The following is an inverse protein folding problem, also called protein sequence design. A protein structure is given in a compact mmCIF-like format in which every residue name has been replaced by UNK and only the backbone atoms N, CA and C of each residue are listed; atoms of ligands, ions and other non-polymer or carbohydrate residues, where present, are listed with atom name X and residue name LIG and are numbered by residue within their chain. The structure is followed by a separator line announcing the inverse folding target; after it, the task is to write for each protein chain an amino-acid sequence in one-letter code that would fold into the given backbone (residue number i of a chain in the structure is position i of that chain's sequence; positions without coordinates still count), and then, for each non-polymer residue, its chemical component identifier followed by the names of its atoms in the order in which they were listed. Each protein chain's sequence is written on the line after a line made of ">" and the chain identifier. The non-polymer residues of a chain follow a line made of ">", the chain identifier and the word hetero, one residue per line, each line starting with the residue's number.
data_IF_126519250662
#
_entry.id   IF_126519250662
#
_cell.length_a   1.000
_cell.length_b   1.000
_cell.length_c   1.000
_cell.angle_alpha   90.00
_cell.angle_beta   90.00
_cell.angle_gamma   90.00
#
_symmetry.space_group_name_H-M   'P 1'
#
loop_
_entity.id
_entity.type
_entity.pdbx_description
1 polymer ?
#
# COMPACT_ATOMS: atom_id res chain seq x y z
N UNK A 1 1.91 13.31 -4.24
CA UNK A 1 0.91 12.64 -4.08
C UNK A 1 0.79 10.81 -4.81
N UNK A 2 1.13 10.74 -5.96
CA UNK A 2 1.35 9.81 -6.56
C UNK A 2 2.38 8.34 -5.50
N UNK A 3 3.93 9.05 -5.15
CA UNK A 3 4.92 7.94 -4.33
C UNK A 3 3.76 8.24 -3.06
N UNK A 4 3.20 8.68 -2.51
CA UNK A 4 2.37 8.85 -1.17
C UNK A 4 1.83 7.64 -1.51
N UNK A 5 0.57 7.79 -2.23
CA UNK A 5 -0.23 6.52 -2.83
C UNK A 5 0.37 5.31 -2.99
N UNK A 6 1.24 4.83 -3.87
CA UNK A 6 2.19 3.78 -3.66
C UNK A 6 3.35 3.42 -2.45
N UNK A 7 3.82 4.22 -1.85
CA UNK A 7 4.46 3.85 -0.17
C UNK A 7 3.17 3.38 0.39
N UNK A 8 1.68 3.48 0.34
CA UNK A 8 0.61 3.62 1.20
C UNK A 8 0.00 1.97 0.83
N UNK A 9 0.28 1.65 -0.89
CA UNK A 9 0.13 0.11 -1.06
C UNK A 9 1.08 -1.08 -0.47
N UNK A 10 2.16 0.10 -0.89
CA UNK A 10 3.51 -0.97 -0.45
C UNK A 10 3.27 -1.37 1.15
N UNK A 11 3.35 -0.26 2.06
CA UNK A 11 3.23 -0.90 3.55
C UNK A 11 1.70 -1.60 4.24
N UNK A 12 0.88 -1.18 3.04
CA UNK A 12 -0.20 -2.30 3.27
C UNK A 12 0.03 -3.92 3.17
N UNK A 13 0.38 -3.96 2.28
CA UNK A 13 0.41 -5.52 1.32
C UNK A 13 1.69 -6.09 2.20
N UNK A 14 2.51 -5.14 3.01
CA UNK A 14 4.16 -5.32 2.71
C UNK A 14 5.21 -6.24 1.39
N UNK A 15 5.04 -5.57 0.70
CA UNK A 15 5.36 -5.38 -0.63
C UNK A 15 5.75 -4.87 -1.46
N UNK A 16 6.50 -4.14 -2.51
CA UNK A 16 6.61 -2.83 -3.40
C UNK A 16 5.66 -3.80 -4.22
N UNK A 17 4.46 -2.52 -5.29
CA UNK A 17 3.15 -3.40 -5.60
C UNK A 17 3.58 -3.54 -7.16
N UNK A 18 4.74 -3.46 -7.81
CA UNK A 18 4.98 -3.34 -9.33
C UNK A 18 6.05 -4.41 -9.02
N UNK A 19 5.69 -5.36 -10.40
CA UNK A 19 4.55 -5.73 -10.52
C UNK A 19 3.46 -6.28 -9.60
N UNK A 20 2.53 -6.09 -9.68
CA UNK A 20 1.03 -6.41 -8.81
C UNK A 20 1.34 -7.89 -8.26
N UNK A 21 1.38 -8.56 -7.22
CA UNK A 21 1.12 -9.55 -6.68
C UNK A 21 -0.25 -10.65 -7.39
N UNK A 22 0.22 -12.08 -7.58
CA UNK A 22 -0.93 -12.28 -8.12
C UNK A 22 -2.17 -13.21 -6.73
N UNK A 23 -3.21 -13.88 -7.34
CA UNK A 23 -3.85 -14.35 -6.32
C UNK A 23 -3.17 -14.79 -5.35
N UNK A 24 -2.29 -16.04 -5.62
CA UNK A 24 -1.79 -17.02 -4.81
C UNK A 24 -0.77 -16.25 -3.81
N UNK A 25 0.01 -15.14 -4.35
CA UNK A 25 0.94 -14.67 -3.74
C UNK A 25 -0.38 -13.24 -2.45
N UNK A 26 -1.18 -13.06 -2.77
CA UNK A 26 -1.95 -12.33 -2.07
C UNK A 26 -2.82 -13.46 -0.71
N UNK A 27 -3.27 -14.32 -1.37
CA UNK A 27 -3.27 -15.43 -0.60
C UNK A 27 -2.65 -15.75 0.62
N UNK A 28 -1.44 -16.36 0.46
CA UNK A 28 -0.83 -16.00 0.96
C UNK A 28 0.12 -15.19 1.99
N UNK A 29 0.02 -13.72 1.55
CA UNK A 29 0.32 -12.35 2.28
C UNK A 29 -0.85 -12.69 3.42
N UNK A 30 -1.98 -12.46 3.24
CA UNK A 30 -3.62 -12.35 3.96
C UNK A 30 -4.33 -13.49 4.74
N UNK A 31 -3.53 -14.74 4.59
CA UNK A 31 -4.12 -16.28 4.74
C UNK A 31 -5.76 -16.04 4.00
N UNK A 32 -6.04 -15.62 3.61
CA UNK A 32 -7.54 -15.85 2.78
C UNK A 32 -7.57 -15.60 1.36
N UNK A 33 -8.55 -16.40 0.58
CA UNK A 33 -8.60 -16.07 -0.57
C UNK A 33 -9.47 -14.15 -0.85
N UNK A 34 -8.55 -13.80 -1.80
CA UNK A 34 -8.65 -12.38 -2.04
C UNK A 34 -9.20 -12.69 -3.14
N UNK A 35 -10.49 -12.22 -3.46
CA UNK A 35 -11.51 -11.96 -4.80
C UNK A 35 -10.55 -10.24 -5.18
N UNK A 36 -10.49 -10.16 -6.02
CA UNK A 36 -10.25 -9.11 -7.02
C UNK A 36 -11.60 -8.84 -7.78
N UNK A 37 -12.30 -7.99 -7.57
CA UNK A 37 -13.55 -7.60 -7.76
C UNK A 37 -13.74 -7.70 -8.97
N UNK A 38 -12.66 -8.10 -10.06
CA UNK A 38 -12.81 -8.05 -11.99
C UNK A 38 -13.15 -9.04 -12.12
N UNK A 39 -14.35 -9.69 -12.69
CA UNK A 39 -14.99 -10.18 -13.75
C UNK A 39 -14.35 -9.58 -15.52
N UNK A 40 -13.36 -10.21 -15.27
CA UNK A 40 -12.24 -9.56 -16.50
C UNK A 40 -11.11 -10.05 -16.96
N UNK A 41 -11.22 -11.80 -17.54
CA UNK A 41 -10.27 -12.36 -17.66
C UNK A 41 -8.59 -12.48 -16.88
N UNK A 42 -7.88 -13.93 -16.25
CA UNK A 42 -7.12 -14.19 -16.01
C UNK A 42 -6.27 -13.27 -17.57
N UNK A 43 -5.42 -11.91 -17.30
CA UNK A 43 -4.36 -11.59 -18.30
C UNK A 43 -3.08 -12.06 -17.62
N UNK A 44 -3.14 -14.05 -18.44
CA UNK A 44 -2.10 -14.25 -18.22
C UNK A 44 -1.20 -13.57 -18.75
N UNK A 45 0.10 -13.45 -18.09
CA UNK A 45 1.10 -12.27 -18.70
C UNK A 45 1.38 -13.60 -19.78
N UNK A 46 1.30 -12.89 -20.96
CA UNK A 46 2.19 -13.03 -21.95
C UNK A 46 3.23 -13.32 -21.48
N UNK A 47 4.72 -13.93 -21.63
CA UNK A 47 5.68 -13.57 -21.74
C UNK A 47 6.02 -12.58 -22.79
N UNK A 48 6.28 -11.70 -22.74
CA UNK A 48 7.10 -10.78 -24.07
C UNK A 48 8.24 -11.52 -24.16
N UNK A 49 8.94 -11.95 -25.34
CA UNK A 49 9.96 -12.22 -25.97
C UNK A 49 10.83 -11.74 -25.60
N UNK A 50 11.88 -12.63 -24.30
CA UNK A 50 12.82 -12.28 -23.88
C UNK A 50 14.17 -11.45 -24.73
N UNK A 51 14.44 -10.63 -24.59
CA UNK A 51 15.88 -10.18 -25.62
C UNK A 51 16.76 -11.57 -25.58
N UNK A 52 17.31 -12.60 -26.40
CA UNK A 52 18.46 -13.03 -26.63
C UNK A 52 19.63 -12.89 -25.56
N UNK A 53 20.00 -14.04 -24.55
CA UNK A 53 21.43 -13.52 -24.17
C UNK A 53 21.24 -13.87 -22.73
N UNK A 54 20.23 -14.31 -21.92
CA UNK A 54 20.32 -14.05 -20.50
C UNK A 54 20.47 -16.05 -20.19
N UNK A 55 21.65 -16.05 -19.32
CA UNK A 55 20.96 -17.54 -18.78
C UNK A 55 20.49 -17.45 -17.61
N UNK A 56 20.19 -19.08 -18.01
CA UNK A 56 18.75 -19.32 -17.00
C UNK A 56 19.53 -19.72 -15.45
N UNK A 57 19.35 -19.11 -14.24
CA UNK A 57 19.66 -19.20 -12.92
C UNK A 57 18.43 -20.16 -12.29
N UNK A 58 18.66 -21.09 -12.45
CA UNK A 58 17.61 -22.13 -11.24
C UNK A 58 17.56 -22.35 -9.81
N UNK A 59 16.60 -21.69 -9.65
CA UNK A 59 16.77 -21.89 -7.69
C UNK A 59 15.32 -21.38 -7.46
N UNK A 60 14.87 -22.33 -6.81
CA UNK A 60 13.14 -21.60 -5.93
C UNK A 60 12.07 -21.79 -6.58
N UNK A 61 11.00 -22.55 -6.04
CA UNK A 61 10.04 -22.34 -6.65
C UNK A 61 9.07 -21.47 -6.06
N UNK A 62 9.52 -19.81 -5.55
CA UNK A 62 8.88 -18.97 -5.03
C UNK A 62 9.22 -17.84 -5.03
N UNK A 63 9.99 -17.17 -6.59
CA UNK A 63 10.89 -15.92 -6.77
C UNK A 63 10.50 -15.56 -8.02
N UNK A 64 9.21 -14.78 -8.11
CA UNK A 64 9.09 -14.40 -10.13
C UNK A 64 10.39 -13.35 -9.51
N UNK A 65 11.11 -13.43 -11.41
CA UNK A 65 12.41 -13.08 -11.14
C UNK A 65 12.00 -11.41 -10.66
N UNK A 66 12.99 -10.64 -10.52
CA UNK A 66 12.58 -9.22 -10.15
C UNK A 66 12.76 -8.55 -11.16
N UNK A 67 11.97 -7.47 -11.70
CA UNK A 67 11.70 -6.80 -12.56
C UNK A 67 12.68 -6.17 -12.86
N UNK A 68 13.73 -5.40 -13.82
CA UNK A 68 14.71 -4.78 -14.27
C UNK A 68 14.22 -3.07 -14.05
N UNK A 69 15.01 -2.25 -14.07
CA UNK A 69 14.61 -1.08 -13.49
C UNK A 69 14.02 -0.64 -15.60
N UNK A 70 14.22 -0.77 -16.22
CA UNK A 70 13.54 0.16 -17.35
C UNK A 70 12.11 -0.99 -17.66
N UNK A 71 12.11 -1.87 -17.14
CA UNK A 71 10.83 -3.04 -17.56
C UNK A 71 9.87 -2.04 -16.31
N UNK A 72 10.25 -1.56 -15.12
CA UNK A 72 9.69 -0.98 -14.31
C UNK A 72 9.12 0.17 -14.85
N UNK A 73 9.76 1.01 -15.41
CA UNK A 73 9.46 2.59 -15.90
C UNK A 73 8.54 2.58 -16.50
N UNK A 74 8.80 1.41 -17.40
CA UNK A 74 7.89 1.23 -18.90
C UNK A 74 6.78 0.70 -18.04
N UNK A 75 6.30 0.03 -17.22
CA UNK A 75 5.12 -0.32 -16.44
C UNK A 75 4.41 0.55 -15.73
N UNK A 76 4.96 1.41 -14.83
CA UNK A 76 4.76 2.39 -14.42
C UNK A 76 4.16 3.54 -14.97
N UNK A 77 4.97 3.97 -16.72
CA UNK A 77 3.68 4.54 -17.85
C UNK A 77 2.82 4.48 -18.30
N UNK A 78 3.04 2.81 -18.80
CA UNK A 78 1.81 1.91 -19.85
C UNK A 78 0.95 0.97 -19.04
N UNK A 79 1.20 0.65 -17.80
CA UNK A 79 0.19 -0.01 -17.54
C UNK A 79 -0.45 0.68 -16.29
N UNK A 80 -1.22 0.03 -16.04
CA UNK A 80 -2.65 0.66 -15.20
C UNK A 80 -2.10 0.44 -13.62
N UNK A 81 -2.28 1.97 -12.82
CA UNK A 81 -1.59 2.14 -11.65
C UNK A 81 -2.23 0.56 -10.40
N UNK A 82 -1.55 0.29 -9.59
CA UNK A 82 -1.75 -0.56 -8.55
C UNK A 82 -2.60 -0.20 -7.49
N UNK A 83 -3.57 -1.05 -7.12
CA UNK A 83 -4.62 -1.38 -6.26
C UNK A 83 -4.70 -1.82 -5.23
N UNK A 84 -5.30 -1.17 -4.41
CA UNK A 84 -5.29 -2.29 -2.89
C UNK A 84 -6.22 -3.64 -2.95
N UNK A 85 -5.86 -4.78 -2.59
CA UNK A 85 -6.61 -5.96 -3.13
C UNK A 85 -8.20 -5.54 -2.24
N UNK A 86 -9.44 -6.27 -3.19
CA UNK A 86 -10.78 -5.64 -2.27
C UNK A 86 -11.07 -7.10 -1.73
N UNK A 87 -12.04 -6.32 -0.63
CA UNK A 87 -12.13 -7.44 0.64
C UNK A 87 -11.26 -7.38 2.22
N UNK A 88 -10.19 -7.05 1.92
CA UNK A 88 -9.14 -6.77 3.03
C UNK A 88 -9.27 -5.69 3.39
N UNK A 89 -8.97 -4.25 2.54
CA UNK A 89 -9.21 -3.27 3.44
C UNK A 89 -10.42 -2.32 3.40
N UNK A 90 -10.83 -1.19 4.09
CA UNK A 90 -12.06 -0.22 3.78
C UNK A 90 -11.95 0.12 2.63
N UNK A 91 -13.52 0.61 1.92
CA UNK A 91 -13.28 1.28 0.99
C UNK A 91 -13.19 1.99 0.76
N UNK A 92 -13.40 3.11 2.13
CA UNK A 92 -12.83 4.78 2.41
C UNK A 92 -11.10 4.75 1.71
N UNK A 93 -10.59 3.65 2.27
CA UNK A 93 -8.76 3.52 2.02
C UNK A 93 -7.92 2.98 0.60
N UNK A 94 -9.30 2.35 0.06
CA UNK A 94 -9.48 2.08 -1.19
C UNK A 94 -9.43 2.89 -1.96
N UNK A 95 -10.84 4.15 -2.14
CA UNK A 95 -10.63 5.02 -2.25
C UNK A 95 -9.80 6.10 -2.47
N UNK A 96 -9.28 6.07 -1.27
CA UNK A 96 -7.85 7.01 -1.21
C UNK A 96 -6.67 6.96 -2.05
N UNK A 97 -6.29 5.79 -1.91
CA UNK A 97 -5.54 5.28 -2.34
C UNK A 97 -5.47 5.19 -3.92
N UNK A 98 -6.80 5.07 -4.46
CA UNK A 98 -7.10 5.14 -6.12
C UNK A 98 -7.05 6.45 -6.49
N UNK A 99 -7.08 7.58 -5.71
CA UNK A 99 -7.38 9.22 -5.74
C UNK A 99 -6.28 8.86 -6.03
N UNK A 100 -4.62 8.79 -5.09
CA UNK A 100 -3.76 9.27 -5.26
C UNK A 100 -2.92 8.66 -6.37
N UNK A 101 -3.05 7.62 -7.04
CA UNK A 101 -2.72 6.86 -8.15
C UNK A 101 -3.35 6.78 -9.05
N UNK A 102 -3.85 8.06 -9.57
CA UNK A 102 -4.45 8.10 -10.96
C UNK A 102 -3.44 8.50 -11.84
N UNK A 103 -2.92 8.52 -12.47
CA UNK A 103 -1.83 8.36 -13.88
C UNK A 103 -2.13 10.03 -14.27
N UNK A 104 -2.96 10.80 -14.37
CA UNK A 104 -3.58 11.73 -15.33
C UNK A 104 -2.98 12.70 -14.05
N UNK A 105 -1.84 13.85 -14.00
CA UNK A 105 -1.72 14.80 -13.09
C UNK A 105 -2.76 15.73 -12.89
N UNK A 106 -3.31 15.93 -13.80
CA UNK A 106 -4.68 17.19 -13.59
C UNK A 106 -6.12 16.64 -12.74
N UNK A 107 -6.07 15.49 -13.08
CA UNK A 107 -7.52 14.26 -12.38
C UNK A 107 -6.67 14.16 -10.91
N UNK A 108 -5.40 13.93 -10.57
CA UNK A 108 -5.30 13.27 -9.61
C UNK A 108 -5.51 14.56 -8.16
N UNK A 109 -6.37 13.89 -7.56
CA UNK A 109 -6.27 14.51 -6.51
C UNK A 109 -5.24 15.51 -5.44
N UNK A 110 -5.57 16.51 -5.52
CA UNK A 110 -4.39 17.65 -4.62
C UNK A 110 -4.53 17.48 -2.95
N UNK A 111 -3.61 18.21 -2.78
CA UNK A 111 -3.89 18.12 -1.15
C UNK A 111 -5.03 18.40 -0.62
N UNK A 112 -5.78 19.36 -0.97
CA UNK A 112 -7.13 20.27 -0.28
C UNK A 112 -8.10 18.89 -0.49
N UNK A 113 -8.71 18.24 -1.32
CA UNK A 113 -9.18 16.98 -1.99
C UNK A 113 -8.83 15.91 -0.62
N UNK A 114 -7.56 15.73 -0.36
CA UNK A 114 -7.07 14.12 -0.01
C UNK A 114 -6.99 14.23 1.83
N UNK A 115 -6.65 16.03 2.20
CA UNK A 115 -7.16 16.39 3.21
C UNK A 115 -8.88 16.19 4.17
N UNK A 116 -9.72 16.40 2.79
CA UNK A 116 -10.72 16.24 3.33
C UNK A 116 -11.49 15.03 3.07
N UNK A 117 -10.61 14.07 2.62
CA UNK A 117 -11.06 13.01 1.93
C UNK A 117 -11.95 11.85 3.50
N UNK A 118 -12.83 11.13 3.35
CA UNK A 118 -13.40 10.31 4.37
C UNK A 118 -12.77 9.27 5.04
N UNK A 119 -11.73 8.38 4.41
CA UNK A 119 -10.56 7.96 5.30
C UNK A 119 -9.76 8.62 6.15
N UNK A 120 -9.51 9.99 5.92
CA UNK A 120 -8.47 11.06 6.25
C UNK A 120 -9.38 11.56 7.71
N UNK A 121 -10.56 11.79 7.50
CA UNK A 121 -11.42 12.42 8.42
C UNK A 121 -11.84 11.15 9.29
N UNK A 122 -12.04 10.09 9.03
CA UNK A 122 -12.16 9.08 10.17
C UNK A 122 -10.50 8.51 10.90
N UNK A 123 -9.60 8.80 10.00
CA UNK A 123 -8.09 8.50 10.98
C UNK A 123 -7.96 9.61 11.33
N UNK A 124 -8.84 11.32 11.66
CA UNK A 124 -8.16 11.92 12.63
C UNK A 124 -8.89 12.13 13.68
N UNK A 125 -10.12 11.21 14.20
CA UNK A 125 -10.70 10.59 15.34
C UNK A 125 -10.69 9.27 15.82
N UNK A 126 -9.74 8.59 15.64
CA UNK A 126 -9.58 7.22 15.64
C UNK A 126 -8.25 7.30 16.38
N UNK A 127 -8.43 6.73 17.83
CA UNK A 127 -7.72 6.93 19.02
C UNK A 127 -6.82 5.59 19.03
N UNK A 128 -5.57 5.52 18.20
CA UNK A 128 -4.55 4.68 17.75
C UNK A 128 -3.43 5.00 18.85
N UNK A 129 -3.25 4.08 19.42
CA UNK A 129 -1.61 3.94 20.27
C UNK A 129 -0.64 3.78 19.37
N UNK A 130 -0.30 4.52 18.47
CA UNK A 130 0.69 4.74 17.96
C UNK A 130 1.97 4.60 18.51
N UNK A 131 2.32 5.25 19.32
CA UNK A 131 3.64 4.66 19.72
C UNK A 131 3.84 3.24 20.68
N UNK A 132 2.73 3.06 21.22
CA UNK A 132 2.81 1.62 21.80
C UNK A 132 3.20 0.13 20.69
N UNK A 133 1.78 0.75 19.69
CA UNK A 133 2.14 -0.15 18.15
C UNK A 133 3.61 -0.36 17.87
N UNK A 134 4.78 0.60 17.81
CA UNK A 134 5.80 1.20 17.13
C UNK A 134 6.70 0.46 18.58
N UNK A 135 6.79 0.72 19.62
CA UNK A 135 7.83 0.31 20.76
C UNK A 135 7.33 -1.49 20.27
N UNK A 136 6.13 -2.23 20.46
CA UNK A 136 6.02 -3.33 20.48
C UNK A 136 6.51 -4.05 18.70
N UNK A 137 6.25 -3.32 18.02
CA UNK A 137 6.68 -3.78 16.56
C UNK A 137 8.57 -4.11 16.30
N UNK A 138 8.73 -2.95 16.81
CA UNK A 138 10.53 -2.64 16.90
C UNK A 138 11.07 -3.56 18.36
N UNK A 139 10.37 -4.00 19.41
CA UNK A 139 10.27 -4.44 20.43
C UNK A 139 11.37 -3.77 21.47
N UNK A 140 11.19 -2.65 21.23
CA UNK A 140 11.36 -1.70 22.47
C UNK A 140 10.79 -1.45 23.87
N UNK A 141 11.46 -1.19 24.98
CA UNK A 141 10.85 -1.17 25.86
C UNK A 141 10.18 0.24 25.90
N UNK A 142 8.80 -0.26 26.31
CA UNK A 142 7.67 1.26 26.10
C UNK A 142 8.42 2.11 26.98
N UNK A 143 8.80 3.40 26.50
CA UNK A 143 8.51 4.57 27.56
C UNK A 143 8.12 4.74 28.31
N UNK A 144 7.73 4.65 29.72
CA UNK A 144 7.35 4.91 30.89
C UNK A 144 6.55 6.17 30.94
N UNK A 145 5.44 6.33 29.63
CA UNK A 145 4.77 7.50 30.05
C UNK A 145 3.17 7.55 30.99
N UNK A 146 3.69 8.17 32.02
CA UNK A 146 2.21 8.39 33.13
C UNK A 146 1.18 9.16 31.76
N UNK A 147 0.38 8.83 32.53
CA UNK A 147 -1.48 9.75 32.00
C UNK A 147 -1.00 10.82 32.52
N UNK A 148 -0.44 11.70 32.58
CA UNK A 148 -0.33 13.24 33.16
C UNK A 148 -1.56 13.90 31.81
N UNK A 149 -2.63 13.63 32.11
CA UNK A 149 -3.85 14.94 31.46
C UNK A 149 -3.72 15.72 32.39
N UNK A 150 -2.68 16.54 32.50
CA UNK A 150 -2.66 17.89 33.15
C UNK A 150 -3.82 18.65 33.17
N UNK A 151 -5.05 18.64 33.51
CA UNK A 151 -5.86 19.83 33.40
C UNK A 151 -5.03 20.95 34.23
N UNK A 152 -5.08 22.09 33.28
CA UNK A 152 -4.71 23.04 33.90
C UNK A 152 -5.85 24.09 34.12
N UNK A 153 -6.27 23.88 35.76
CA UNK A 153 -6.86 25.01 36.39
C UNK A 153 -6.01 25.73 37.08
N UNK A 154 -5.97 26.86 36.16
CA UNK A 154 -5.91 28.21 36.58
C UNK A 154 -6.30 28.68 37.54
N UNK A 155 -5.58 28.79 38.81
CA UNK A 155 -5.87 29.74 40.17
C UNK A 155 -4.84 30.95 40.22
N UNK A 156 -5.25 32.60 39.47
CA UNK A 156 -4.51 33.41 39.98
C UNK A 156 -5.45 33.86 40.84
N UNK A 157 -4.73 34.00 42.44
CA UNK A 157 -4.92 35.40 43.55
C UNK A 157 -4.54 36.45 43.14
#
# INVERSE_FOLDING_TARGET
>A
IWSMGLSLVELSIGRYPIPPPDAKELEAIFGRPVVDGVEGEPHSISPRPRPPGRPISGHGTDSRPAMAIFELLDYIVNEPPPKLPSGVFTQDFQEFVNKCLIKNPAERADLKMLTSHAFIKRSEVEEVDFAGWLCKTLRLKQPSTSPAHGRVTGSCG
#
